data_IF_793199606294
#
_entry.id   IF_793199606294
#
_cell.length_a   1.000
_cell.length_b   1.000
_cell.length_c   1.000
_cell.angle_alpha   90.00
_cell.angle_beta   90.00
_cell.angle_gamma   90.00
#
_symmetry.space_group_name_H-M   'P 1'
#
loop_
_entity.id
_entity.type
_entity.pdbx_description
1 polymer ?
#
# COMPACT_ATOMS: atom_id res chain seq x y z
N UNK A 1 23.93 -13.77 4.63
CA UNK A 1 22.63 -13.34 4.28
C UNK A 1 21.69 -12.42 4.66
N UNK A 2 21.01 -11.19 4.97
CA UNK A 2 20.53 -10.20 5.17
C UNK A 2 18.68 -11.15 5.19
N UNK A 3 18.26 -11.26 6.50
CA UNK A 3 16.81 -11.98 6.65
C UNK A 3 16.14 -10.66 7.45
N UNK A 4 14.72 -10.03 6.44
CA UNK A 4 14.44 -9.54 7.27
C UNK A 4 12.98 -9.77 7.24
N UNK A 5 11.89 -9.01 7.83
CA UNK A 5 10.51 -9.55 8.06
C UNK A 5 10.24 -8.16 7.13
N UNK A 6 8.95 -9.17 6.46
CA UNK A 6 8.20 -7.44 5.39
C UNK A 6 7.67 -6.55 6.55
N UNK A 7 7.54 -5.71 5.44
CA UNK A 7 7.26 -4.06 6.23
C UNK A 7 6.64 -3.38 5.73
N UNK A 8 5.80 -2.49 5.48
CA UNK A 8 5.08 -1.34 4.73
C UNK A 8 5.41 0.04 5.61
N UNK A 9 5.10 1.14 4.36
CA UNK A 9 5.24 2.73 5.03
C UNK A 9 4.34 3.60 4.17
N UNK A 10 3.43 3.86 4.74
CA UNK A 10 2.44 4.88 4.35
C UNK A 10 2.79 6.10 4.03
N UNK A 11 3.59 6.30 2.41
CA UNK A 11 4.18 7.43 1.90
C UNK A 11 3.14 8.86 2.17
N UNK A 12 2.08 8.32 1.48
CA UNK A 12 0.98 9.77 1.25
C UNK A 12 -0.76 9.10 1.98
N UNK A 13 -1.29 9.52 2.82
CA UNK A 13 -2.77 9.40 3.77
C UNK A 13 -3.47 10.53 2.96
N UNK A 14 -4.58 10.36 2.40
CA UNK A 14 -4.97 11.64 2.77
C UNK A 14 -6.07 12.13 4.15
N UNK A 15 -5.77 13.28 4.57
CA UNK A 15 -6.29 13.53 6.01
C UNK A 15 -7.70 13.34 5.51
N UNK A 16 -8.70 13.47 6.57
CA UNK A 16 -10.06 14.30 6.93
C UNK A 16 -10.66 15.38 5.95
N UNK A 17 -10.06 16.05 5.32
CA UNK A 17 -10.32 16.69 4.23
C UNK A 17 -10.52 16.07 3.13
N UNK A 18 -10.12 15.00 2.57
CA UNK A 18 -10.58 14.23 1.57
C UNK A 18 -11.99 14.09 1.66
N UNK A 19 -12.38 13.86 2.26
CA UNK A 19 -14.75 13.36 3.02
C UNK A 19 -14.99 14.48 1.69
N UNK A 20 -14.42 15.69 2.04
CA UNK A 20 -14.77 17.07 1.21
C UNK A 20 -14.53 17.06 -0.14
N UNK A 21 -13.78 16.52 -0.67
CA UNK A 21 -13.12 16.38 -2.31
C UNK A 21 -14.59 15.27 -2.71
N UNK A 22 -14.83 14.12 -2.28
CA UNK A 22 -15.32 13.01 -1.85
C UNK A 22 -16.97 13.41 -1.97
N UNK A 23 -17.32 14.67 -1.05
CA UNK A 23 -18.54 15.14 -1.59
C UNK A 23 -18.71 15.85 -1.92
N UNK A 24 -17.78 16.69 -2.57
CA UNK A 24 -17.66 17.73 -3.52
C UNK A 24 -18.28 16.87 -5.07
N UNK A 25 -17.52 16.02 -5.40
CA UNK A 25 -17.50 14.97 -6.53
C UNK A 25 -18.81 14.54 -6.67
N UNK A 26 -19.33 13.92 -5.91
CA UNK A 26 -20.81 13.38 -5.18
C UNK A 26 -21.99 13.94 -5.93
N UNK A 27 -21.58 15.33 -5.17
CA UNK A 27 -22.56 16.20 -5.12
C UNK A 27 -22.68 17.08 -6.45
N UNK A 28 -21.99 17.12 -6.71
CA UNK A 28 -21.69 17.71 -8.73
C UNK A 28 -22.73 16.80 -9.66
N UNK A 29 -22.66 15.72 -9.18
CA UNK A 29 -23.29 14.88 -10.26
C UNK A 29 -25.20 14.87 -9.90
N UNK A 30 -25.67 15.32 -9.19
CA UNK A 30 -27.00 15.73 -8.83
C UNK A 30 -26.96 16.81 -8.66
N UNK A 31 -26.38 18.24 -8.84
CA UNK A 31 -26.08 19.55 -8.59
C UNK A 31 -27.10 20.05 -7.40
N UNK A 32 -25.99 19.25 -6.45
CA UNK A 32 -26.47 19.44 -5.23
C UNK A 32 -25.42 20.48 -3.86
N UNK A 33 -24.47 20.45 -4.48
CA UNK A 33 -23.48 21.78 -4.07
C UNK A 33 -24.11 22.33 -2.80
N UNK A 34 -25.32 22.96 -3.42
CA UNK A 34 -25.93 24.10 -1.79
C UNK A 34 -26.14 23.31 -0.80
N UNK A 35 -25.85 21.96 -0.58
CA UNK A 35 -25.99 21.13 0.94
C UNK A 35 -24.70 20.91 1.68
N UNK A 36 -23.73 21.52 0.99
CA UNK A 36 -22.50 21.21 1.35
C UNK A 36 -21.98 21.95 2.75
N UNK A 37 -22.25 21.35 4.14
CA UNK A 37 -21.26 22.26 5.15
C UNK A 37 -20.30 21.29 5.62
N UNK A 38 -19.91 22.37 6.84
CA UNK A 38 -18.64 22.05 7.52
C UNK A 38 -18.45 20.71 7.85
N UNK A 39 -19.58 20.00 8.16
CA UNK A 39 -19.82 18.44 8.83
C UNK A 39 -20.57 17.68 8.25
N UNK A 40 -20.76 17.90 6.91
CA UNK A 40 -22.04 17.06 5.58
C UNK A 40 -21.06 15.90 5.31
N UNK A 41 -19.85 16.18 5.15
CA UNK A 41 -19.08 15.25 4.32
C UNK A 41 -19.10 13.86 5.19
N UNK A 42 -18.65 13.15 6.02
CA UNK A 42 -18.56 12.47 6.67
C UNK A 42 -20.02 11.35 6.20
N UNK A 43 -21.83 12.52 6.75
CA UNK A 43 -22.54 11.49 6.58
C UNK A 43 -22.52 11.52 5.11
N UNK A 44 -22.26 12.52 3.90
CA UNK A 44 -22.34 12.14 2.88
C UNK A 44 -21.63 10.95 2.02
N UNK A 45 -20.71 10.47 2.61
CA UNK A 45 -19.38 9.55 2.34
C UNK A 45 -20.70 8.34 2.57
N UNK A 46 -20.51 8.10 3.84
CA UNK A 46 -21.59 7.21 4.52
C UNK A 46 -22.39 6.76 3.39
N UNK A 47 -23.16 7.17 3.18
CA UNK A 47 -24.57 7.17 2.39
C UNK A 47 -24.33 7.00 0.79
N UNK A 48 -23.46 7.51 0.15
CA UNK A 48 -22.66 6.84 -0.93
C UNK A 48 -22.16 5.44 -1.36
N UNK A 49 -21.33 5.48 0.01
CA UNK A 49 -21.14 3.69 0.33
C UNK A 49 -22.57 3.14 0.07
N UNK A 50 -23.29 3.58 0.97
CA UNK A 50 -24.99 2.46 0.98
C UNK A 50 -25.22 2.50 -0.31
N UNK A 51 -25.29 3.27 -0.92
CA UNK A 51 -25.97 3.71 -2.20
C UNK A 51 -24.83 2.70 -3.37
N UNK A 52 -24.11 1.85 -3.26
CA UNK A 52 -22.80 1.79 -3.75
C UNK A 52 -23.13 2.38 -5.53
N UNK A 53 -22.44 3.24 -4.88
CA UNK A 53 -21.89 4.49 -6.09
C UNK A 53 -20.08 5.06 -5.55
N UNK A 54 -19.73 3.78 -6.16
CA UNK A 54 -18.48 3.75 -5.74
C UNK A 54 -17.40 4.34 -6.58
N UNK A 55 -17.99 5.04 -7.69
CA UNK A 55 -16.89 5.41 -8.45
C UNK A 55 -16.31 6.74 -7.89
N UNK A 56 -17.27 7.69 -7.16
CA UNK A 56 -17.44 8.78 -6.22
C UNK A 56 -15.76 8.62 -5.18
N UNK A 57 -15.49 7.65 -4.70
CA UNK A 57 -14.33 7.13 -3.57
C UNK A 57 -12.89 7.19 -4.46
N UNK A 58 -13.20 6.90 -5.77
CA UNK A 58 -12.07 6.99 -6.41
C UNK A 58 -11.19 8.24 -6.55
N UNK A 59 -11.94 9.20 -6.32
CA UNK A 59 -11.28 10.76 -6.07
C UNK A 59 -10.17 10.71 -4.99
N UNK A 60 -9.81 9.84 -4.04
CA UNK A 60 -9.07 9.47 -3.36
C UNK A 60 -7.94 8.63 -3.83
N UNK A 61 -6.89 8.91 -3.42
CA UNK A 61 -5.81 8.10 -3.67
C UNK A 61 -4.34 7.93 -2.55
N UNK A 62 -4.35 6.90 -2.09
CA UNK A 62 -2.78 6.59 -1.07
C UNK A 62 -2.05 6.06 -1.87
N UNK A 63 -0.55 6.78 -1.05
CA UNK A 63 1.02 5.81 -1.71
C UNK A 63 1.43 4.68 -0.31
N UNK A 64 1.45 3.86 -0.65
CA UNK A 64 2.44 2.42 0.26
C UNK A 64 3.38 2.23 -0.16
N UNK A 65 4.60 2.22 0.19
CA UNK A 65 5.79 1.54 0.57
C UNK A 65 5.63 -0.14 0.83
N UNK A 66 6.53 -1.14 -0.13
CA UNK A 66 6.25 -2.13 0.40
C UNK A 66 7.85 -2.92 0.70
N UNK A 67 8.35 -3.64 1.38
CA UNK A 67 9.04 -4.25 1.55
C UNK A 67 8.78 -5.35 1.93
N UNK A 68 8.79 -6.21 0.53
CA UNK A 68 7.93 -7.70 0.87
C UNK A 68 8.61 -8.73 -0.42
N UNK A 69 8.38 -9.89 -0.36
CA UNK A 69 9.19 -10.57 -1.43
C UNK A 69 8.33 -10.30 -2.59
N UNK A 70 9.23 -11.34 -3.50
CA UNK A 70 8.44 -11.16 -5.07
C UNK A 70 7.93 -11.71 -5.41
N UNK A 71 7.12 -13.26 -4.63
CA UNK A 71 5.58 -13.59 -4.81
C UNK A 71 4.87 -12.76 -4.43
N UNK A 72 4.56 -12.09 -3.44
CA UNK A 72 3.51 -11.39 -2.97
C UNK A 72 3.49 -9.84 -3.96
N UNK A 73 4.76 -9.53 -4.46
CA UNK A 73 4.86 -8.63 -5.87
C UNK A 73 3.62 -8.94 -7.09
N UNK A 74 4.51 -10.56 -7.20
CA UNK A 74 3.34 -11.08 -8.47
C UNK A 74 2.19 -11.36 -8.15
N UNK A 75 1.52 -11.36 -7.27
CA UNK A 75 -0.12 -11.12 -6.70
C UNK A 75 -0.48 -9.87 -6.93
N UNK A 76 0.52 -9.00 -6.25
CA UNK A 76 0.01 -7.68 -5.89
C UNK A 76 -0.58 -6.83 -7.49
N UNK A 77 0.39 -7.05 -8.25
CA UNK A 77 0.57 -6.11 -9.34
C UNK A 77 -1.05 -6.95 -10.37
N UNK A 78 -1.35 -7.83 -9.93
CA UNK A 78 -2.62 -8.11 -10.79
C UNK A 78 -3.86 -7.23 -10.16
N UNK A 79 -3.84 -6.33 -9.59
CA UNK A 79 -4.94 -5.51 -9.47
C UNK A 79 -4.07 -4.13 -10.45
N UNK A 80 -5.16 -4.33 -11.06
CA UNK A 80 -4.65 -3.39 -12.40
C UNK A 80 -5.20 -1.74 -12.15
N UNK A 81 -6.28 -1.44 -11.33
CA UNK A 81 -5.98 -0.27 -10.70
C UNK A 81 -5.44 0.20 -9.65
N UNK A 82 -3.97 0.70 -10.25
CA UNK A 82 -3.20 0.43 -9.01
C UNK A 82 -1.92 1.12 -9.50
N UNK A 83 -1.21 2.17 -9.31
CA UNK A 83 -0.03 2.79 -9.96
C UNK A 83 0.94 2.01 -8.97
N UNK A 84 2.31 1.40 -9.99
CA UNK A 84 3.55 0.34 -9.44
C UNK A 84 4.59 1.17 -9.52
N UNK A 85 5.44 1.24 -8.52
CA UNK A 85 7.40 1.07 -8.97
C UNK A 85 7.56 0.05 -8.30
N UNK A 86 8.27 -0.49 -8.93
CA UNK A 86 8.87 -1.91 -8.03
C UNK A 86 10.45 -1.84 -8.26
N UNK A 87 11.28 -2.04 -7.36
CA UNK A 87 13.02 -2.29 -7.99
C UNK A 87 13.14 -3.23 -8.68
N UNK A 88 13.61 -2.16 -9.41
CA UNK A 88 14.39 -3.34 -10.61
C UNK A 88 15.47 -3.83 -10.30
N UNK A 89 15.41 -5.70 -10.49
CA UNK A 89 16.81 -6.65 -10.78
C UNK A 89 17.32 -6.28 -11.83
N UNK A 90 16.81 -5.64 -12.98
CA UNK A 90 18.02 -5.16 -13.69
C UNK A 90 19.05 -4.42 -13.72
N UNK A 91 18.69 -3.07 -12.98
CA UNK A 91 19.27 -2.21 -12.56
C UNK A 91 19.64 -1.75 -11.43
N UNK A 92 18.99 -2.23 -10.38
CA UNK A 92 19.47 -1.95 -8.85
C UNK A 92 21.26 -2.65 -9.23
N UNK A 93 22.52 -2.57 -8.47
CA UNK A 93 23.15 -3.08 -7.94
C UNK A 93 23.33 -4.27 -6.47
N UNK A 94 23.09 -4.79 -6.50
CA UNK A 94 23.05 -5.78 -5.60
C UNK A 94 24.25 -6.12 -5.41
N UNK A 95 25.40 -6.62 -5.81
CA UNK A 95 26.80 -6.60 -5.06
C UNK A 95 26.98 -5.33 -4.47
N UNK A 96 26.86 -4.19 -4.70
CA UNK A 96 27.02 -2.75 -3.67
C UNK A 96 26.81 -3.06 -2.43
N UNK A 97 24.76 -3.19 -2.74
CA UNK A 97 23.67 -2.81 -2.00
C UNK A 97 23.34 -4.09 -1.19
N UNK A 98 24.04 -5.24 -1.40
CA UNK A 98 23.67 -6.05 -1.07
C UNK A 98 22.42 -7.21 -1.03
N UNK A 99 22.13 -8.42 -1.14
CA UNK A 99 20.72 -8.97 -1.07
C UNK A 99 20.05 -9.50 0.17
N UNK A 100 18.59 -8.67 0.38
CA UNK A 100 17.85 -8.72 1.46
C UNK A 100 16.82 -9.99 1.18
N UNK A 101 16.79 -11.01 1.95
CA UNK A 101 15.15 -12.11 2.03
C UNK A 101 14.32 -12.14 2.87
N UNK A 102 13.10 -12.12 2.62
CA UNK A 102 12.23 -11.86 3.30
C UNK A 102 11.85 -13.01 4.01
N UNK A 103 11.82 -13.38 5.55
CA UNK A 103 10.98 -14.30 6.24
C UNK A 103 9.77 -14.38 6.01
N UNK A 104 9.36 -15.63 6.04
CA UNK A 104 7.91 -15.87 5.87
C UNK A 104 7.44 -15.96 7.39
N UNK A 105 6.04 -15.51 7.25
CA UNK A 105 5.33 -15.19 8.32
C UNK A 105 4.89 -16.15 8.93
N UNK A 106 5.39 -17.59 8.78
CA UNK A 106 5.24 -18.36 9.36
C UNK A 106 6.19 -19.24 9.61
N UNK A 107 7.16 -18.45 9.39
CA UNK A 107 8.62 -18.74 10.21
C UNK A 107 8.83 -18.09 11.24
N UNK A 108 9.30 -18.85 12.47
CA UNK A 108 9.99 -17.94 13.45
C UNK A 108 11.55 -17.92 13.49
N UNK A 109 12.22 -17.08 13.02
CA UNK A 109 13.52 -16.55 12.20
C UNK A 109 13.37 -15.82 12.73
N UNK A 110 14.70 -15.05 13.68
CA UNK A 110 14.46 -13.60 13.93
C UNK A 110 15.62 -12.71 12.44
N UNK A 111 15.18 -11.78 12.66
CA UNK A 111 16.12 -10.93 11.26
C UNK A 111 17.51 -10.74 12.11
N UNK A 112 18.07 -10.68 10.77
CA UNK A 112 19.62 -10.78 10.61
C UNK A 112 20.47 -10.93 9.84
N UNK A 113 21.99 -11.37 10.17
CA UNK A 113 22.77 -11.40 9.04
C UNK A 113 23.14 -12.94 9.44
N UNK A 114 22.65 -13.60 8.37
CA UNK A 114 22.84 -15.52 8.24
C UNK A 114 24.17 -15.70 7.29
N UNK A 115 25.56 -16.66 8.04
CA UNK A 115 25.99 -16.99 7.40
C UNK A 115 25.89 -18.51 7.10
N UNK A 116 26.49 -19.24 5.86
CA UNK A 116 25.68 -20.52 5.94
C UNK A 116 27.03 -21.68 6.54
N UNK A 117 28.40 -21.04 7.11
CA UNK A 117 29.27 -21.71 7.78
C UNK A 117 29.01 -21.55 9.50
N UNK A 118 28.44 -20.70 9.72
CA UNK A 118 28.28 -20.59 11.03
C UNK A 118 27.01 -21.49 12.16
N UNK A 119 26.17 -21.05 10.76
CA UNK A 119 24.50 -21.43 11.62
C UNK A 119 23.90 -22.75 11.17
N UNK A 120 25.20 -23.58 10.49
CA UNK A 120 24.52 -24.88 9.86
C UNK A 120 25.81 -25.61 10.51
N UNK A 121 26.06 -26.33 11.60
CA UNK A 121 27.06 -26.85 12.27
C UNK A 121 27.60 -28.06 11.26
N UNK A 122 29.09 -27.32 10.99
CA UNK A 122 30.14 -28.81 10.06
C UNK A 122 29.39 -29.93 10.99
N UNK A 123 29.34 -31.01 9.82
CA UNK A 123 29.08 -32.14 10.03
C UNK A 123 30.17 -32.74 10.07
#
# INVERSE_FOLDING_TARGET
MQLIKPSYEILSCPDASILKLIEMAGRVCYKSEDKITDDSAPKFCRMILSRQHESVIEHASMTVRFVVDRGFTHELVRHRLASFSQESTRYCNYSKKGIQFIIPPWLDIEPGNYSIWSDFGSS
#
